data_IF_003157467321
#
_entry.id   IF_003157467321
#
_cell.length_a   1.000
_cell.length_b   1.000
_cell.length_c   1.000
_cell.angle_alpha   90.00
_cell.angle_beta   90.00
_cell.angle_gamma   90.00
#
_symmetry.space_group_name_H-M   'P 1'
#
loop_
_entity.id
_entity.type
_entity.pdbx_description
1 polymer ?
#
# COMPACT_ATOMS: atom_id res chain seq x y z
N UNK A 1 -12.59 4.51 6.07
CA UNK A 1 -11.43 4.37 5.93
C UNK A 1 -11.43 3.78 4.52
N UNK A 2 -10.83 4.85 2.99
CA UNK A 2 -10.43 4.40 1.94
C UNK A 2 -9.68 3.05 1.81
N UNK A 3 -9.88 2.41 0.87
CA UNK A 3 -8.59 1.70 0.54
C UNK A 3 -7.86 1.90 0.27
N UNK A 4 -6.05 1.37 0.80
CA UNK A 4 -5.04 1.80 -0.28
C UNK A 4 -4.65 1.68 -1.47
N UNK A 5 -3.73 2.58 -2.12
CA UNK A 5 -3.63 2.82 -3.46
C UNK A 5 -2.37 2.47 -3.90
N UNK A 6 -2.03 1.38 -4.63
CA UNK A 6 -0.54 0.86 -5.23
C UNK A 6 -0.42 1.24 -6.41
N UNK A 7 -0.05 2.25 -7.19
CA UNK A 7 0.22 2.23 -8.66
C UNK A 7 1.45 1.64 -9.24
N UNK A 8 1.18 1.15 -10.09
CA UNK A 8 2.51 0.44 -10.68
C UNK A 8 2.91 0.95 -11.96
N UNK A 9 4.58 1.44 -11.44
CA UNK A 9 4.99 2.83 -12.40
C UNK A 9 6.44 1.38 -13.16
N UNK A 10 7.27 2.42 -14.31
CA UNK A 10 8.33 1.47 -14.95
C UNK A 10 8.03 1.71 -16.11
N UNK A 11 9.35 1.37 -16.54
CA UNK A 11 9.38 1.08 -17.91
C UNK A 11 8.53 0.26 -19.22
N UNK A 12 8.15 0.36 -20.31
CA UNK A 12 7.71 -0.02 -21.02
C UNK A 12 8.70 -1.65 -21.29
N UNK A 13 7.46 -2.57 -21.55
CA UNK A 13 8.38 -3.68 -21.42
C UNK A 13 8.70 -4.52 -20.27
N UNK A 14 9.06 -3.68 -19.40
CA UNK A 14 9.15 -3.95 -17.85
C UNK A 14 8.25 -5.43 -17.29
N UNK A 15 7.32 -5.55 -17.90
CA UNK A 15 6.33 -6.52 -17.16
C UNK A 15 5.24 -6.16 -16.23
N UNK A 16 4.88 -4.84 -16.37
CA UNK A 16 3.61 -3.85 -15.35
C UNK A 16 2.31 -4.98 -15.60
N UNK A 17 1.51 -4.83 -17.18
CA UNK A 17 0.70 -5.70 -17.37
C UNK A 17 1.14 -7.13 -17.05
N UNK A 18 1.74 -7.57 -17.29
CA UNK A 18 2.24 -9.40 -16.61
C UNK A 18 1.74 -9.11 -15.15
N UNK A 19 2.91 -8.81 -14.30
CA UNK A 19 2.71 -8.88 -13.04
C UNK A 19 1.21 -8.57 -12.70
N UNK A 20 0.49 -7.45 -13.10
CA UNK A 20 -0.80 -7.27 -12.74
C UNK A 20 -1.67 -8.40 -12.96
N UNK A 21 -1.27 -9.28 -14.40
CA UNK A 21 -2.71 -10.09 -14.58
C UNK A 21 -2.15 -11.09 -13.90
N UNK A 22 -1.12 -11.61 -13.63
CA UNK A 22 -0.31 -12.68 -12.65
C UNK A 22 -0.87 -12.53 -11.16
N UNK A 23 -0.63 -11.33 -10.54
CA UNK A 23 -1.44 -10.81 -9.08
C UNK A 23 -2.76 -11.21 -8.75
N UNK A 24 -3.21 -10.74 -10.22
CA UNK A 24 -5.34 -11.09 -10.24
C UNK A 24 -5.07 -12.35 -10.47
N UNK A 25 -4.41 -12.82 -11.20
CA UNK A 25 -4.71 -14.49 -11.11
C UNK A 25 -4.35 -15.63 -10.55
N UNK A 26 -3.39 -14.99 -9.62
CA UNK A 26 -2.78 -16.21 -8.49
C UNK A 26 -3.44 -16.56 -7.50
N UNK A 27 -4.86 -16.39 -7.67
CA UNK A 27 -5.86 -16.63 -6.22
C UNK A 27 -5.64 -15.30 -5.19
N UNK A 28 -5.23 -14.19 -5.39
CA UNK A 28 -6.26 -13.24 -4.64
C UNK A 28 -7.27 -13.08 -4.74
N UNK A 29 -8.37 -13.06 -3.77
CA UNK A 29 -9.42 -12.78 -4.07
C UNK A 29 -10.17 -11.23 -4.68
N UNK A 30 -10.05 -11.43 -5.83
CA UNK A 30 -10.19 -10.47 -6.60
C UNK A 30 -11.66 -10.18 -6.86
N UNK A 31 -12.12 -8.68 -5.73
CA UNK A 31 -13.65 -8.17 -6.25
C UNK A 31 -13.57 -7.43 -7.70
N UNK A 32 -14.19 -7.91 -8.96
CA UNK A 32 -14.36 -6.68 -9.81
C UNK A 32 -15.45 -6.44 -9.31
N UNK A 33 -15.81 -5.09 -8.80
CA UNK A 33 -16.46 -4.07 -8.56
C UNK A 33 -16.82 -3.12 -9.99
N UNK A 34 -17.46 -3.37 -10.87
CA UNK A 34 -17.78 -2.33 -11.73
C UNK A 34 -18.56 -1.43 -11.50
N UNK A 35 -17.33 -0.28 -11.02
CA UNK A 35 -17.76 1.13 -10.43
C UNK A 35 -17.55 2.02 -11.78
N UNK A 36 -18.29 2.79 -12.31
CA UNK A 36 -18.41 3.07 -13.84
C UNK A 36 -17.23 4.33 -13.92
N UNK A 37 -17.09 4.78 -15.19
CA UNK A 37 -16.56 5.59 -15.51
C UNK A 37 -14.65 6.12 -15.88
N UNK A 38 -14.14 5.52 -16.71
CA UNK A 38 -12.88 6.07 -17.35
C UNK A 38 -11.62 5.35 -16.58
N UNK A 39 -10.48 4.80 -17.62
CA UNK A 39 -9.03 4.67 -17.84
C UNK A 39 -8.68 3.54 -16.68
N UNK A 40 -7.28 3.00 -17.41
CA UNK A 40 -7.09 1.96 -17.41
C UNK A 40 -6.61 0.24 -16.16
N UNK A 41 -7.15 -0.45 -16.21
CA UNK A 41 -6.75 -1.85 -15.50
C UNK A 41 -6.43 -1.90 -14.14
N UNK A 42 -6.98 -0.50 -13.52
CA UNK A 42 -7.43 -0.76 -11.79
C UNK A 42 -8.22 -2.02 -11.53
N UNK A 43 -7.66 -2.64 -10.26
CA UNK A 43 -7.91 -3.81 -9.90
C UNK A 43 -8.00 -4.02 -8.26
N UNK A 44 -8.84 -4.23 -7.30
CA UNK A 44 -8.69 -4.54 -6.24
C UNK A 44 -8.31 -5.77 -5.57
N UNK A 45 -6.78 -6.27 -5.04
CA UNK A 45 -6.36 -6.67 -4.65
C UNK A 45 -6.59 -7.44 -2.90
N UNK A 46 -6.63 -8.55 -2.25
CA UNK A 46 -7.06 -8.58 -1.35
C UNK A 46 -5.66 -9.40 -0.71
N UNK A 47 -4.83 -8.93 0.29
CA UNK A 47 -3.98 -9.41 0.65
C UNK A 47 -3.89 -10.59 1.59
N UNK A 48 -3.22 -11.57 2.00
CA UNK A 48 -3.43 -12.32 3.44
C UNK A 48 -3.92 -11.63 4.50
N UNK A 49 -4.24 -12.22 5.48
CA UNK A 49 -5.21 -11.07 6.60
C UNK A 49 -5.84 -9.92 6.73
N UNK A 50 -6.94 -10.17 5.27
CA UNK A 50 -8.02 -9.31 5.37
C UNK A 50 -7.36 -7.79 4.86
N UNK A 51 -6.47 -7.17 4.70
CA UNK A 51 -6.32 -5.89 3.98
C UNK A 51 -6.28 -6.05 2.62
N UNK A 52 -6.98 -4.97 2.09
CA UNK A 52 -7.57 -5.15 0.68
C UNK A 52 -7.09 -3.62 0.03
N UNK A 53 -6.34 -4.13 -1.43
CA UNK A 53 -5.87 -2.58 -1.73
C UNK A 53 -6.32 -2.24 -2.95
N UNK A 54 -6.00 -1.21 -3.65
CA UNK A 54 -6.92 -1.08 -5.21
C UNK A 54 -4.95 -1.11 -5.73
N UNK A 55 -4.69 -1.73 -7.06
CA UNK A 55 -3.84 -1.61 -8.04
C UNK A 55 -4.38 -1.39 -9.10
N UNK A 56 -3.34 -0.18 -9.43
CA UNK A 56 -3.30 0.59 -10.94
C UNK A 56 -2.29 0.64 -11.51
N UNK A 57 -2.35 0.08 -12.85
CA UNK A 57 -1.35 0.03 -14.23
C UNK A 57 -1.07 1.67 -14.31
N UNK A 58 -0.30 1.90 -14.58
CA UNK A 58 -0.07 3.28 -14.83
C UNK A 58 0.50 3.08 -16.79
N UNK A 59 0.48 4.49 -17.26
CA UNK A 59 0.81 4.06 -18.52
C UNK A 59 2.74 3.66 -18.47
N UNK A 60 3.34 3.33 -18.95
CA UNK A 60 4.62 2.70 -19.23
C UNK A 60 5.09 3.88 -19.66
N UNK A 61 6.60 4.06 -18.61
CA UNK A 61 7.69 5.01 -19.79
C UNK A 61 8.18 4.59 -20.62
N UNK A 62 8.20 5.14 -21.31
CA UNK A 62 8.95 5.00 -22.72
C UNK A 62 10.22 5.57 -22.80
N UNK A 63 11.30 4.85 -23.23
CA UNK A 63 12.72 5.90 -23.40
C UNK A 63 12.64 6.88 -24.06
N UNK A 64 13.08 8.06 -23.60
CA UNK A 64 13.53 9.32 -23.73
C UNK A 64 12.24 10.04 -24.33
N UNK A 65 11.44 9.82 -22.99
CA UNK A 65 10.08 10.55 -23.30
C UNK A 65 10.62 12.34 -23.73
N UNK A 66 9.92 12.41 -24.80
CA UNK A 66 10.14 14.12 -24.72
C UNK A 66 9.89 15.32 -23.84
N UNK A 67 10.48 15.96 -23.27
CA UNK A 67 9.69 16.74 -22.39
C UNK A 67 8.25 17.50 -22.82
N UNK A 68 7.76 17.65 -24.13
CA UNK A 68 6.68 17.90 -24.82
C UNK A 68 5.58 16.68 -24.58
N UNK A 69 5.87 15.15 -24.76
CA UNK A 69 5.03 14.19 -24.19
C UNK A 69 4.82 14.29 -22.58
N UNK A 70 5.90 14.67 -22.14
CA UNK A 70 5.44 14.33 -20.34
C UNK A 70 4.82 15.28 -19.96
N UNK A 71 4.93 17.07 -20.86
CA UNK A 71 3.18 17.63 -20.44
C UNK A 71 2.47 17.02 -20.53
N UNK A 72 2.15 16.14 -21.91
CA UNK A 72 0.76 15.42 -22.25
C UNK A 72 0.72 14.34 -21.10
N UNK A 73 1.50 13.50 -20.92
CA UNK A 73 1.21 12.58 -19.94
C UNK A 73 0.97 13.40 -18.51
N UNK A 74 1.11 14.36 -18.08
CA UNK A 74 1.27 14.96 -16.61
C UNK A 74 0.06 14.80 -16.38
N UNK A 75 -0.79 14.99 -16.73
CA UNK A 75 -2.67 15.09 -16.09
C UNK A 75 -2.98 13.21 -15.69
N UNK A 76 -2.14 12.11 -17.09
CA UNK A 76 -2.18 11.04 -16.47
C UNK A 76 -1.50 10.33 -15.24
N UNK A 77 0.02 11.16 -15.09
CA UNK A 77 0.82 11.23 -14.05
C UNK A 77 0.65 11.41 -12.74
N UNK A 78 -0.56 12.49 -12.88
CA UNK A 78 -1.22 12.86 -11.54
C UNK A 78 -1.99 12.43 -10.64
N UNK A 79 -2.63 11.46 -11.18
CA UNK A 79 -3.43 9.64 -10.68
C UNK A 79 -2.25 9.24 -9.47
N UNK A 80 -1.17 9.37 -10.13
CA UNK A 80 -0.24 8.90 -8.93
C UNK A 80 0.17 9.76 -7.52
N UNK A 81 -0.82 10.98 -7.87
CA UNK A 81 -0.79 11.57 -6.47
C UNK A 81 -1.52 10.74 -5.76
N UNK A 82 -2.66 10.10 -5.92
CA UNK A 82 -3.34 9.15 -4.84
C UNK A 82 -2.97 8.00 -4.73
N UNK A 83 -1.68 7.37 -5.25
CA UNK A 83 -0.65 6.70 -4.59
C UNK A 83 -0.68 6.32 -2.91
N UNK A 84 -0.75 5.35 -2.29
CA UNK A 84 0.20 5.22 -1.23
C UNK A 84 1.48 4.35 -1.16
N UNK A 85 1.48 3.87 -2.45
CA UNK A 85 2.70 2.98 -2.59
C UNK A 85 2.51 3.13 -4.17
N UNK A 86 4.42 3.47 -4.38
CA UNK A 86 4.92 3.23 -5.91
C UNK A 86 5.53 1.82 -5.87
N UNK A 87 4.76 1.06 -6.93
CA UNK A 87 6.03 -0.17 -7.36
C UNK A 87 6.42 -0.20 -8.79
N UNK A 88 7.98 0.04 -8.43
CA UNK A 88 8.76 0.33 -9.46
C UNK A 88 8.88 -0.93 -9.85
N UNK A 89 8.47 -1.50 -11.30
CA UNK A 89 8.68 -2.53 -12.20
C UNK A 89 9.76 -2.19 -12.84
N UNK A 90 10.77 -3.00 -13.16
CA UNK A 90 12.09 -2.98 -13.60
C UNK A 90 12.64 -3.96 -14.10
N UNK A 91 12.87 -4.24 -14.91
CA UNK A 91 13.30 -5.34 -16.25
C UNK A 91 15.02 -5.47 -16.12
N UNK A 92 15.44 -6.23 -15.13
CA UNK A 92 16.80 -6.51 -14.63
C UNK A 92 17.68 -7.04 -15.64
N UNK A 93 17.05 -8.06 -16.62
CA UNK A 93 17.70 -8.55 -17.84
C UNK A 93 18.22 -7.09 -19.01
N UNK A 94 17.37 -6.14 -18.80
CA UNK A 94 18.04 -5.26 -19.72
C UNK A 94 19.51 -3.95 -18.95
N UNK A 95 20.15 -4.28 -19.95
CA UNK A 95 22.05 -3.73 -19.59
C UNK A 95 21.35 -2.63 -18.79
N UNK A 96 20.37 -1.65 -19.78
CA UNK A 96 20.41 0.11 -19.33
C UNK A 96 19.38 -0.37 -17.99
N UNK A 97 19.10 -1.47 -17.19
CA UNK A 97 17.89 -1.06 -16.34
C UNK A 97 18.32 0.13 -15.15
N UNK A 98 19.92 0.44 -14.82
CA UNK A 98 20.23 1.35 -13.71
C UNK A 98 19.76 2.54 -14.41
N UNK A 99 19.85 2.90 -15.74
CA UNK A 99 19.61 4.24 -16.21
C UNK A 99 17.97 4.52 -16.20
N UNK A 100 17.12 3.54 -16.53
CA UNK A 100 15.84 3.61 -16.34
C UNK A 100 15.57 3.88 -15.33
N UNK A 101 16.09 3.17 -14.20
CA UNK A 101 15.37 3.31 -12.75
C UNK A 101 16.14 4.81 -12.45
N UNK A 102 17.29 5.24 -12.72
CA UNK A 102 17.26 6.64 -12.71
C UNK A 102 15.85 7.76 -13.41
N UNK A 103 16.12 7.79 -14.40
CA UNK A 103 15.05 8.28 -15.09
C UNK A 103 13.56 8.35 -14.50
N UNK A 104 12.98 6.75 -14.18
CA UNK A 104 11.82 7.55 -13.37
C UNK A 104 12.08 7.98 -11.90
N UNK A 105 13.08 7.95 -11.19
CA UNK A 105 13.25 8.66 -9.73
C UNK A 105 13.17 9.68 -10.23
N UNK A 106 14.07 10.79 -11.24
CA UNK A 106 13.75 11.96 -11.64
C UNK A 106 12.33 12.02 -12.09
N UNK A 107 11.75 11.61 -12.75
CA UNK A 107 9.98 11.86 -12.84
C UNK A 107 9.17 11.81 -11.51
N UNK A 108 9.55 11.11 -11.21
CA UNK A 108 8.92 11.21 -9.43
C UNK A 108 9.02 11.66 -8.43
N UNK A 109 10.71 12.72 -8.71
CA UNK A 109 11.04 13.71 -8.38
C UNK A 109 10.48 15.18 -8.68
N UNK A 110 10.24 15.03 -10.35
CA UNK A 110 9.50 15.99 -10.73
C UNK A 110 8.03 16.52 -10.72
N UNK A 111 7.52 15.18 -10.43
CA UNK A 111 6.23 15.11 -9.89
C UNK A 111 5.93 15.50 -8.20
N UNK A 112 6.98 16.06 -7.56
CA UNK A 112 6.94 15.93 -6.30
C UNK A 112 6.41 14.73 -5.35
N UNK A 113 6.71 13.51 -5.85
CA UNK A 113 6.06 12.39 -5.47
C UNK A 113 7.15 11.44 -4.56
N UNK A 114 8.58 12.12 -4.71
CA UNK A 114 9.63 11.52 -3.77
C UNK A 114 9.65 10.98 -2.48
N UNK A 115 8.61 11.64 -1.80
CA UNK A 115 7.94 12.15 -0.66
C UNK A 115 7.26 10.11 -0.45
N UNK A 116 6.86 9.82 -0.92
CA UNK A 116 5.53 8.69 -1.38
C UNK A 116 6.88 7.46 -1.16
N UNK A 117 6.58 5.87 -0.10
CA UNK A 117 7.38 4.97 -0.16
C UNK A 117 7.23 4.13 -1.83
N UNK A 118 8.31 3.98 -2.24
CA UNK A 118 8.62 3.30 -3.84
C UNK A 118 9.29 1.88 -3.15
N UNK A 119 8.40 1.06 -3.94
CA UNK A 119 9.25 -0.38 -3.69
C UNK A 119 9.78 -0.39 -5.16
N UNK A 120 11.20 -0.90 -5.12
CA UNK A 120 11.40 -1.65 -6.77
C UNK A 120 11.37 -2.73 -6.37
N UNK A 121 10.98 -3.25 -7.89
CA UNK A 121 10.59 -4.52 -7.97
C UNK A 121 11.27 -5.03 -9.28
N UNK A 122 12.32 -6.20 -9.55
CA UNK A 122 13.20 -6.75 -10.28
C UNK A 122 12.71 -7.93 -10.92
N UNK A 123 12.12 -7.08 -12.04
CA UNK A 123 11.18 -8.28 -13.40
C UNK A 123 12.14 -8.59 -13.76
N UNK A 124 11.90 -10.20 -14.42
CA UNK A 124 12.48 -10.92 -15.45
C UNK A 124 13.89 -12.02 -14.73
N UNK A 125 14.24 -12.08 -13.29
CA UNK A 125 14.63 -12.74 -12.30
C UNK A 125 15.40 -14.21 -13.14
N UNK A 126 14.50 -14.85 -13.64
CA UNK A 126 14.37 -16.19 -14.60
C UNK A 126 15.28 -16.10 -16.04
N UNK A 127 15.65 -14.68 -16.49
CA UNK A 127 16.56 -14.42 -17.07
C UNK A 127 18.32 -14.02 -16.51
N UNK A 128 18.53 -14.30 -15.23
CA UNK A 128 19.52 -14.48 -14.66
C UNK A 128 20.30 -15.18 -13.90
N UNK A 129 21.49 -15.36 -13.80
CA UNK A 129 21.70 -16.46 -12.54
C UNK A 129 21.10 -15.78 -10.77
N UNK A 130 20.94 -16.67 -9.82
CA UNK A 130 20.52 -16.32 -8.82
C UNK A 130 21.15 -15.52 -8.15
N UNK A 131 22.93 -15.56 -8.30
CA UNK A 131 24.12 -14.84 -7.19
C UNK A 131 24.00 -13.34 -8.20
N UNK A 132 24.02 -13.17 -9.19
CA UNK A 132 23.62 -11.91 -9.44
C UNK A 132 22.43 -11.12 -9.16
N UNK A 133 21.25 -11.89 -9.14
CA UNK A 133 19.81 -11.54 -8.22
C UNK A 133 20.14 -11.32 -7.37
N UNK A 134 20.54 -11.70 -6.55
CA UNK A 134 21.00 -11.44 -5.22
C UNK A 134 21.08 -10.36 -4.56
N UNK A 135 22.55 -10.29 -5.66
CA UNK A 135 23.60 -9.04 -5.27
C UNK A 135 23.11 -7.81 -5.64
N UNK A 136 22.45 -7.88 -6.74
CA UNK A 136 21.29 -6.28 -7.07
C UNK A 136 20.39 -6.11 -6.28
N UNK A 137 19.75 -6.96 -5.91
CA UNK A 137 18.33 -7.08 -4.87
C UNK A 137 19.10 -5.96 -3.79
N UNK A 138 20.39 -6.74 -2.84
CA UNK A 138 21.09 -6.14 -1.77
C UNK A 138 21.56 -4.50 -2.08
N UNK A 139 22.14 -4.36 -3.26
CA UNK A 139 22.71 -3.05 -3.87
C UNK A 139 21.39 -2.02 -3.71
N UNK A 140 20.23 -2.48 -4.58
CA UNK A 140 19.22 -1.55 -4.85
C UNK A 140 17.83 -1.66 -3.76
N UNK A 141 18.27 -2.35 -2.92
CA UNK A 141 16.92 -2.48 -1.91
C UNK A 141 15.63 -2.87 -2.37
N UNK A 142 15.77 -3.66 -3.51
CA UNK A 142 14.81 -4.66 -4.47
C UNK A 142 14.19 -6.01 -3.83
N UNK A 143 12.76 -6.07 -4.37
CA UNK A 143 12.26 -7.69 -4.44
C UNK A 143 12.31 -8.32 -5.94
N UNK A 144 13.32 -8.98 -5.83
CA UNK A 144 12.96 -10.16 -7.44
C UNK A 144 11.91 -11.00 -7.28
N UNK A 145 11.26 -10.93 -8.88
CA UNK A 145 10.37 -11.78 -9.24
C UNK A 145 10.47 -12.34 -10.70
N UNK A 146 9.99 -13.50 -11.10
CA UNK A 146 9.78 -13.43 -12.29
C UNK A 146 7.44 -13.45 -12.29
N UNK A 147 7.30 -11.85 -12.89
CA UNK A 147 6.45 -11.98 -13.15
C UNK A 147 5.19 -13.17 -14.01
N UNK A 148 6.07 -13.72 -14.50
CA UNK A 148 5.47 -15.10 -15.05
C UNK A 148 4.91 -16.65 -13.76
N UNK A 149 5.91 -16.00 -13.07
CA UNK A 149 5.91 -17.37 -11.72
C UNK A 149 5.25 -16.55 -10.65
N UNK A 150 4.03 -17.60 -10.73
CA UNK A 150 2.97 -16.90 -9.36
C UNK A 150 3.45 -17.18 -7.79
N UNK A 151 4.44 -18.27 -7.82
CA UNK A 151 5.57 -18.46 -6.94
C UNK A 151 6.31 -17.78 -6.22
N UNK A 152 7.04 -16.55 -7.33
CA UNK A 152 7.71 -15.67 -6.80
C UNK A 152 7.26 -14.23 -6.38
N UNK A 153 5.68 -14.52 -6.57
CA UNK A 153 5.13 -13.17 -5.63
C UNK A 153 4.72 -13.10 -4.38
N UNK A 154 5.16 -14.07 -3.57
CA UNK A 154 5.11 -14.44 -2.23
C UNK A 154 5.77 -13.37 -1.37
N UNK A 155 6.97 -13.23 -1.86
CA UNK A 155 8.05 -12.18 -1.09
C UNK A 155 7.59 -10.59 -1.69
N UNK A 156 6.77 -10.44 -2.70
CA UNK A 156 6.05 -8.85 -3.16
C UNK A 156 5.17 -8.46 -2.19
N UNK A 157 4.22 -9.91 -2.35
CA UNK A 157 3.21 -9.29 -1.25
C UNK A 157 3.74 -9.08 0.28
N UNK A 158 4.48 -9.85 0.48
CA UNK A 158 4.23 -9.72 2.30
C UNK A 158 5.52 -8.26 2.26
N UNK A 159 6.29 -7.90 1.38
CA UNK A 159 6.82 -6.63 1.18
C UNK A 159 5.77 -5.08 1.03
N UNK A 160 4.73 -5.60 0.12
CA UNK A 160 3.71 -4.64 -0.07
C UNK A 160 2.89 -4.38 1.13
N UNK A 161 2.44 -5.53 1.52
CA UNK A 161 1.25 -5.76 3.35
C UNK A 161 2.37 -5.02 4.28
N UNK A 162 3.57 -4.89 4.36
CA UNK A 162 4.41 -4.48 5.47
C UNK A 162 4.25 -3.31 4.94
N UNK A 163 4.63 -2.75 4.39
CA UNK A 163 3.99 -1.17 4.10
C UNK A 163 3.41 -0.44 4.01
N UNK A 164 1.95 -1.02 3.43
CA UNK A 164 0.91 -0.66 3.77
C UNK A 164 0.55 -1.08 5.37
N UNK A 165 0.72 -2.17 5.99
CA UNK A 165 0.68 -1.53 7.23
C UNK A 165 1.20 -0.26 7.79
N UNK A 166 2.21 -0.14 8.03
CA UNK A 166 2.81 1.30 8.21
C UNK A 166 2.24 2.06 8.56
N UNK A 167 1.33 2.36 6.73
CA UNK A 167 1.26 3.71 6.26
C UNK A 167 -0.43 3.21 7.16
N UNK A 168 -1.12 2.66 7.34
CA UNK A 168 -2.39 2.48 7.82
C UNK A 168 -2.05 2.62 10.17
N UNK A 169 -1.04 2.40 10.19
CA UNK A 169 -0.74 2.70 11.88
C UNK A 169 -1.81 4.01 12.17
N UNK A 170 -2.51 3.97 12.91
CA UNK A 170 -2.77 5.32 13.50
C UNK A 170 -1.98 5.86 14.40
N UNK A 171 -1.11 7.29 13.65
CA UNK A 171 -0.58 8.13 14.82
C UNK A 171 -1.11 7.89 16.22
N UNK A 172 -0.64 6.44 16.69
CA UNK A 172 -0.65 6.64 18.47
C UNK A 172 -0.16 8.05 19.07
N UNK A 173 -1.49 8.67 19.00
CA UNK A 173 -1.64 10.21 20.14
C UNK A 173 -1.21 9.49 21.28
N UNK A 174 0.02 10.10 21.80
CA UNK A 174 0.52 9.65 23.34
C UNK A 174 -0.42 9.92 24.22
N UNK A 175 -1.57 11.14 24.02
CA UNK A 175 -2.49 11.75 25.10
C UNK A 175 -3.61 11.40 25.73
N UNK A 176 -4.27 10.08 24.96
CA UNK A 176 -5.77 10.14 25.38
C UNK A 176 -5.40 9.41 26.55
N UNK A 177 -5.00 10.05 27.46
CA UNK A 177 -5.78 8.94 29.22
C UNK A 177 -5.51 10.24 29.99
N UNK A 178 -6.89 10.72 30.04
CA UNK A 178 -7.34 11.39 31.60
C UNK A 178 -8.28 10.50 31.79
N UNK A 179 -9.10 9.78 32.70
CA UNK A 179 -10.75 9.96 33.11
C UNK A 179 -10.42 11.11 33.95
N UNK A 180 -11.35 12.18 33.11
CA UNK A 180 -12.12 12.54 33.93
C UNK A 180 -13.03 12.50 34.77
N UNK A 181 -12.91 12.46 36.31
CA UNK A 181 -13.71 12.11 37.21
C UNK A 181 -14.81 13.23 37.19
N UNK A 182 -15.95 12.95 36.89
CA UNK A 182 -16.66 13.89 37.39
C UNK A 182 -17.06 14.04 38.82
N UNK A 183 -17.25 15.43 39.29
CA UNK A 183 -17.66 15.50 40.81
C UNK A 183 -19.98 15.46 40.50
N UNK A 184 -20.09 14.55 41.40
CA UNK A 184 -21.49 14.37 41.05
C UNK A 184 -21.93 15.15 42.44
N UNK A 185 -22.17 16.41 42.58
CA UNK A 185 -22.83 16.94 43.48
C UNK A 185 -25.00 16.88 43.28
N UNK A 186 -25.14 16.43 44.78
CA UNK A 186 -26.64 16.94 45.36
C UNK A 186 -28.29 16.80 44.19
N UNK A 187 -28.78 16.71 44.68
CA UNK A 187 -30.18 16.99 44.74
C UNK A 187 -31.18 15.85 45.58
N UNK A 188 -31.50 16.52 46.79
CA UNK A 188 -32.81 15.45 47.66
C UNK A 188 -33.79 15.31 46.79
N UNK A 189 -34.39 14.35 47.56
CA UNK A 189 -35.80 14.28 48.03
C UNK A 189 -36.75 12.96 48.45
N UNK A 190 -37.09 12.48 49.41
CA UNK A 190 -38.50 11.52 49.52
C UNK A 190 -38.27 10.27 50.74
N UNK A 191 -39.41 10.69 51.84
CA UNK A 191 -39.78 9.89 52.54
C UNK A 191 -39.51 8.11 52.61
N UNK A 192 -39.29 7.70 53.96
CA UNK A 192 -40.43 6.89 54.46
C UNK A 192 -39.81 6.47 55.79
N UNK A 193 -40.41 6.86 56.82
CA UNK A 193 -40.19 6.70 58.43
C UNK A 193 -41.02 5.11 58.75
N UNK A 194 -40.63 3.86 58.97
CA UNK A 194 -41.30 3.21 60.19
C UNK A 194 -40.56 1.67 60.45
N UNK A 195 -40.49 1.52 61.49
CA UNK A 195 -40.06 0.48 62.51
C UNK A 195 -38.78 -0.67 62.06
N UNK A 196 -38.35 -0.76 63.31
CA UNK A 196 -38.81 -1.81 64.51
C UNK A 196 -37.15 -1.83 65.94
N UNK A 197 -37.45 -1.29 66.73
CA UNK A 197 -36.72 -1.22 67.27
C UNK A 197 -37.17 -2.44 68.36
N UNK A 198 -36.32 -3.82 68.05
CA UNK A 198 -36.69 -4.59 69.21
C UNK A 198 -35.72 -4.69 70.65
N UNK A 199 -36.00 -4.41 71.78
CA UNK A 199 -35.72 -4.50 72.74
C UNK A 199 -36.20 -4.90 73.74
N UNK A 200 -36.11 -6.31 74.38
CA UNK A 200 -36.28 -7.64 74.99
C UNK A 200 -35.36 -8.14 75.41
N UNK A 201 -34.46 -9.00 75.90
CA UNK A 201 -34.62 -8.80 77.22
C UNK A 201 -33.64 -9.78 78.05
N UNK A 202 -33.08 -9.92 79.16
CA UNK A 202 -32.04 -10.65 80.07
C UNK A 202 -32.00 -12.06 79.41
N UNK A 203 -30.47 -12.06 79.76
CA UNK A 203 -29.93 -13.57 79.97
C UNK A 203 -28.18 -13.51 80.03
#
# INVERSE_FOLDING_TARGET
KTLPVISIIGYTNAGKSTLLNTLTHSRMLVESRLFATLDPASRRLRFPRDIEVIVTDTVGFIRDLPRELMVAFRATLEELEDADLLLHVIDIANPRFEDQIRSVEAIVAELSLAHKPCLKVFNKRDLLDPETVEHLCRRHDAVAISALATADLKPLISRMQAIIATLQEPSRDPGAASPSTEPAADTQAGEAAANTATTTDCG
#
